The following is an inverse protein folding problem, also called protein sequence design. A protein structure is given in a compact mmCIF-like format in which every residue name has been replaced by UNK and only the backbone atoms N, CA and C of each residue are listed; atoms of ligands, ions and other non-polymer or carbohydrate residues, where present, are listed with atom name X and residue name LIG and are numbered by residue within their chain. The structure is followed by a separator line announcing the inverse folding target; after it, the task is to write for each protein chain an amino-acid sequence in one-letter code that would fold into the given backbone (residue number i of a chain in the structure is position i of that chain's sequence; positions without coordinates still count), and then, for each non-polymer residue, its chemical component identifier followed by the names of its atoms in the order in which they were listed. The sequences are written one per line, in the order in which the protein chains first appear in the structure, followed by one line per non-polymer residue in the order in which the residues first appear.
data_IF_080830863815
#
_entry.id   IF_080830863815
#
_cell.length_a   1.000
_cell.length_b   1.000
_cell.length_c   1.000
_cell.angle_alpha   90.00
_cell.angle_beta   90.00
_cell.angle_gamma   90.00
#
_symmetry.space_group_name_H-M   'P 1'
#
loop_
_entity.id
_entity.type
_entity.pdbx_description
1 polymer ?
#
# COMPACT_ATOMS: atom_id res chain seq x y z
N UNK A 1 12.51 -13.53 18.93
CA UNK A 1 12.65 -13.23 17.67
C UNK A 1 11.24 -12.70 17.09
N UNK A 2 11.11 -11.60 16.56
CA UNK A 2 10.41 -10.95 15.73
C UNK A 2 9.59 -11.84 14.58
N UNK A 3 8.62 -12.58 13.86
CA UNK A 3 8.22 -12.83 12.81
C UNK A 3 8.51 -12.06 11.83
N UNK A 4 8.89 -11.84 10.86
CA UNK A 4 8.91 -10.65 9.75
C UNK A 4 9.08 -11.57 8.07
N UNK A 5 7.81 -10.88 7.34
CA UNK A 5 7.43 -11.80 6.02
C UNK A 5 7.24 -10.69 5.46
N UNK A 6 7.82 -10.44 3.92
CA UNK A 6 7.29 -10.34 2.73
C UNK A 6 7.17 -10.47 1.78
N UNK A 7 6.10 -10.79 0.92
CA UNK A 7 4.72 -11.13 0.11
C UNK A 7 4.61 -10.16 -0.54
N UNK A 8 4.68 -10.68 -2.35
CA UNK A 8 3.93 -10.03 -3.13
C UNK A 8 1.88 -10.34 -2.59
N UNK A 9 1.42 -9.17 -2.84
CA UNK A 9 0.06 -9.61 -2.68
C UNK A 9 -0.91 -9.18 -3.76
N UNK A 10 -1.67 -10.17 -4.41
CA UNK A 10 -2.46 -9.87 -5.60
C UNK A 10 -4.18 -10.28 -4.75
N UNK A 11 -4.54 -9.45 -4.22
CA UNK A 11 -5.90 -9.85 -3.60
C UNK A 11 -5.42 -9.15 -2.03
N UNK A 12 -5.77 -7.91 -2.03
CA UNK A 12 -6.03 -7.32 -0.01
C UNK A 12 -7.00 -8.09 0.89
N UNK A 13 -8.04 -8.76 0.41
CA UNK A 13 -8.86 -9.14 1.60
C UNK A 13 -8.86 -9.24 2.89
N UNK A 14 -7.53 -9.77 3.48
CA UNK A 14 -7.61 -10.09 4.62
C UNK A 14 -6.78 -8.87 4.89
N UNK A 15 -5.67 -8.27 4.44
CA UNK A 15 -5.37 -7.22 4.79
C UNK A 15 -5.47 -5.57 4.71
N UNK A 16 -6.61 -5.25 3.73
CA UNK A 16 -7.36 -3.65 3.60
C UNK A 16 -7.36 -3.24 4.61
N UNK A 17 -7.78 -3.27 5.46
CA UNK A 17 -8.44 -2.77 7.16
C UNK A 17 -6.84 -2.12 7.75
N UNK A 18 -5.99 -3.07 7.80
CA UNK A 18 -4.77 -2.99 8.57
C UNK A 18 -3.77 -2.00 7.55
N UNK A 19 -3.94 -2.28 6.09
CA UNK A 19 -2.88 -1.08 5.22
C UNK A 19 -3.65 0.41 5.29
N UNK A 20 -4.74 0.03 5.14
CA UNK A 20 -5.70 1.70 5.36
C UNK A 20 -5.16 2.16 6.43
N UNK A 21 -5.57 1.39 7.63
CA UNK A 21 -5.45 2.22 9.14
C UNK A 21 -3.72 2.66 8.96
N UNK A 22 -2.84 1.75 8.33
CA UNK A 22 -1.33 2.63 8.90
C UNK A 22 -1.31 3.79 7.06
N UNK A 23 -1.82 3.63 6.39
CA UNK A 23 -1.65 4.84 5.28
C UNK A 23 -2.46 6.00 6.16
N UNK A 24 -3.87 6.01 6.40
CA UNK A 24 -3.96 6.97 7.32
C UNK A 24 -3.11 7.68 8.34
N UNK A 25 -2.30 6.41 9.58
CA UNK A 25 -2.03 7.04 10.12
C UNK A 25 -0.31 7.66 9.55
N UNK A 26 0.34 7.42 8.87
CA UNK A 26 1.13 8.00 8.17
C UNK A 26 0.92 9.30 7.56
N UNK A 27 -0.46 9.30 7.10
CA UNK A 27 -0.72 10.78 6.16
C UNK A 27 -0.94 11.89 8.02
N UNK A 28 -1.64 11.37 8.33
CA UNK A 28 -2.30 12.33 9.94
C UNK A 28 -0.68 12.80 10.66
N UNK A 29 -0.01 12.02 10.36
CA UNK A 29 1.56 12.16 11.07
C UNK A 29 2.41 13.20 9.95
N UNK A 30 2.03 13.65 9.22
CA UNK A 30 1.99 14.63 8.20
C UNK A 30 3.33 14.14 7.03
N UNK A 31 2.75 12.34 7.08
CA UNK A 31 3.63 12.14 5.81
C UNK A 31 3.20 12.45 4.11
N UNK A 32 4.29 13.24 3.33
CA UNK A 32 3.67 13.66 2.41
C UNK A 32 4.06 12.62 0.86
N UNK A 33 2.75 11.45 1.27
CA UNK A 33 2.77 10.45 0.12
C UNK A 33 1.37 10.59 -1.04
N UNK A 34 1.04 11.46 -0.98
CA UNK A 34 -0.29 11.90 -2.26
C UNK A 34 -1.01 11.97 -1.73
N UNK A 35 -1.48 12.28 -0.35
CA UNK A 35 -2.89 12.81 0.23
C UNK A 35 -2.72 13.56 1.36
N UNK A 36 -3.64 14.15 1.61
CA UNK A 36 -3.89 15.55 2.72
C UNK A 36 -4.60 14.96 3.86
N UNK A 37 -3.93 15.41 5.17
CA UNK A 37 -4.50 15.12 6.57
C UNK A 37 -5.67 16.31 6.69
N UNK A 38 -6.68 15.31 7.36
CA UNK A 38 -7.20 14.20 7.46
C UNK A 38 -7.49 13.08 6.62
N UNK A 39 -6.87 11.81 6.58
CA UNK A 39 -7.04 11.43 5.92
C UNK A 39 -8.55 10.19 6.41
N UNK A 40 -9.82 9.91 5.91
CA UNK A 40 -10.49 8.82 6.11
C UNK A 40 -10.51 7.40 5.81
N UNK A 41 -11.08 6.61 6.86
CA UNK A 41 -10.45 5.50 6.67
C UNK A 41 -10.38 4.69 5.44
N UNK A 42 -12.55 5.23 4.85
CA UNK A 42 -13.34 4.74 4.28
C UNK A 42 -11.96 5.20 3.08
N UNK A 43 -11.45 6.30 2.47
CA UNK A 43 -10.92 6.86 1.47
C UNK A 43 -9.64 5.91 1.43
N UNK A 44 -9.01 5.53 2.68
CA UNK A 44 -7.62 4.54 2.15
C UNK A 44 -7.92 3.42 1.94
N UNK A 45 -9.03 2.99 2.62
CA UNK A 45 -9.76 1.54 1.56
C UNK A 45 -10.22 1.52 0.27
N UNK A 46 -10.58 2.54 -0.18
CA UNK A 46 -11.11 2.87 -1.74
C UNK A 46 -9.66 2.95 -2.62
N UNK A 47 -8.76 3.81 -2.09
CA UNK A 47 -7.76 3.88 -2.70
C UNK A 47 -6.77 2.85 -2.80
N UNK A 48 -7.00 1.78 -2.24
CA UNK A 48 -6.34 0.16 -1.90
C UNK A 48 -7.06 -0.64 -2.86
N UNK A 49 -7.96 -0.48 -3.15
CA UNK A 49 -8.93 -1.44 -3.80
C UNK A 49 -8.77 -0.93 -5.08
N UNK A 50 -8.32 0.35 -5.94
CA UNK A 50 -7.90 0.67 -6.61
C UNK A 50 -6.72 0.75 -7.52
N UNK A 51 -5.83 0.10 -6.27
CA UNK A 51 -4.18 0.13 -6.68
C UNK A 51 -4.04 -1.01 -6.92
N UNK A 52 -4.78 -2.28 -6.99
CA UNK A 52 -4.46 -3.56 -7.72
C UNK A 52 -4.67 -3.23 -8.94
N UNK A 53 -4.01 -3.40 -9.72
CA UNK A 53 -4.40 -3.12 -11.45
C UNK A 53 -2.66 -3.98 -12.04
N UNK A 54 -3.18 -4.39 -13.14
CA UNK A 54 -2.17 -5.76 -14.12
C UNK A 54 -0.88 -5.04 -13.83
N UNK A 55 -0.42 -3.59 -14.19
CA UNK A 55 0.57 -2.79 -13.79
C UNK A 55 1.23 -2.62 -12.56
N UNK A 56 0.97 -3.07 -11.46
CA UNK A 56 0.79 -2.56 -10.21
C UNK A 56 1.48 -3.93 -9.85
N UNK A 57 2.46 -4.20 -9.12
CA UNK A 57 3.04 -5.52 -8.24
C UNK A 57 2.91 -4.65 -6.54
N UNK A 58 2.11 -5.33 -6.11
CA UNK A 58 2.17 -5.11 -4.62
C UNK A 58 2.89 -5.84 -3.47
N UNK A 59 3.99 -5.72 -2.95
CA UNK A 59 4.31 -5.81 -1.12
C UNK A 59 3.96 -5.46 -0.88
N UNK A 60 3.35 -6.72 0.73
CA UNK A 60 3.17 -6.59 2.09
C UNK A 60 4.23 -6.91 2.70
N UNK A 61 4.77 -5.92 3.71
CA UNK A 61 5.35 -6.47 5.09
C UNK A 61 4.49 -6.23 6.02
N UNK A 62 4.97 -8.01 7.05
CA UNK A 62 4.20 -8.13 8.34
C UNK A 62 5.07 -8.14 9.24
N UNK A 63 4.94 -7.97 10.32
CA UNK A 63 5.46 -8.31 11.95
C UNK A 63 4.48 -8.98 12.44
N UNK A 64 4.79 -10.25 13.21
CA UNK A 64 4.17 -10.52 13.55
C UNK A 64 2.78 -11.19 13.00
N UNK A 65 2.44 -11.35 11.64
CA UNK A 65 1.26 -11.51 11.15
C UNK A 65 0.52 -10.14 11.00
N UNK A 66 0.58 -8.76 11.06
CA UNK A 66 0.42 -7.46 11.40
C UNK A 66 0.88 -7.07 9.96
N UNK A 67 0.43 -6.11 9.20
CA UNK A 67 1.02 -4.78 8.48
C UNK A 67 1.81 -4.30 9.05
N UNK A 68 2.90 -4.11 8.45
CA UNK A 68 3.93 -3.28 9.14
C UNK A 68 4.72 -2.26 7.57
N UNK A 69 3.95 -2.45 6.39
CA UNK A 69 4.29 -1.69 5.71
C UNK A 69 4.33 -2.42 4.16
N UNK A 70 4.44 -1.31 3.23
CA UNK A 70 3.84 -1.92 2.21
C UNK A 70 4.34 -0.96 0.60
N UNK A 71 4.82 -1.63 -0.69
CA UNK A 71 5.70 -1.14 -1.76
C UNK A 71 4.95 -1.76 -2.95
N UNK A 72 4.62 -0.56 -3.37
CA UNK A 72 3.98 -0.14 -4.64
C UNK A 72 5.00 -0.13 -5.75
N UNK A 73 5.12 -1.28 -7.07
CA UNK A 73 5.99 -1.02 -8.17
C UNK A 73 5.16 -1.39 -9.32
N UNK A 74 5.15 -0.04 -9.84
CA UNK A 74 4.18 0.33 -10.84
C UNK A 74 5.37 0.15 -12.46
N UNK A 75 4.99 -1.02 -13.14
CA UNK A 75 5.42 -0.95 -14.72
C UNK A 75 5.31 -0.31 -15.27
N UNK A 76 5.87 0.03 -16.21
CA UNK A 76 5.44 1.31 -17.48
C UNK A 76 5.65 0.29 -18.71
N UNK A 77 4.61 0.55 -19.16
CA UNK A 77 4.29 -0.19 -20.52
C UNK A 77 4.86 0.80 -21.80
N UNK A 78 4.98 2.05 -20.93
CA UNK A 78 5.68 3.25 -22.68
C UNK A 78 6.81 2.87 -23.45
N UNK A 79 6.63 2.52 -24.50
CA UNK A 79 7.50 1.98 -25.76
C UNK A 79 8.78 2.53 -25.55
N UNK A 80 9.03 3.48 -24.98
CA UNK A 80 10.37 4.86 -25.02
C UNK A 80 10.32 6.02 -24.20
N UNK A 81 10.97 5.26 -23.27
CA UNK A 81 11.14 6.45 -21.91
C UNK A 81 12.52 7.28 -22.68
N UNK A 82 13.06 8.58 -23.44
CA UNK A 82 14.10 8.79 -23.88
C UNK A 82 14.32 10.06 -22.81
N UNK A 83 14.54 9.75 -21.26
CA UNK A 83 15.11 11.20 -20.90
C UNK A 83 15.69 12.15 -21.73
#
# INVERSE_FOLDING_TARGET
MQNLEIKESKLLDEDIEEISELLKTLVDDGASIGFLPPLEQEEAIKYWQTVLAPEVILFIAKINNKVAGSVQLHLITKPNLVQ
#
